data_IF_482983872348
#
_entry.id   IF_482983872348
#
_cell.length_a   1.000
_cell.length_b   1.000
_cell.length_c   1.000
_cell.angle_alpha   90.00
_cell.angle_beta   90.00
_cell.angle_gamma   90.00
#
_symmetry.space_group_name_H-M   'P 1'
#
loop_
_entity.id
_entity.type
_entity.pdbx_description
1 polymer ?
#
# COMPACT_ATOMS: atom_id res chain seq x y z
N UNK A 1 20.62 2.92 -8.94
CA UNK A 1 18.93 2.84 -9.52
C UNK A 1 19.14 1.54 -10.24
N UNK A 2 19.46 0.79 -11.07
CA UNK A 2 19.07 -0.19 -11.40
C UNK A 2 19.70 -1.29 -10.41
N UNK A 3 20.56 -1.72 -9.62
CA UNK A 3 20.95 -2.52 -8.75
C UNK A 3 19.73 -2.78 -7.82
N UNK A 4 19.00 -1.61 -7.12
CA UNK A 4 18.08 -1.71 -6.40
C UNK A 4 16.99 -2.59 -7.02
N UNK A 5 16.87 -2.04 -8.26
CA UNK A 5 15.24 -2.25 -8.90
C UNK A 5 15.83 -4.38 -9.15
N UNK A 6 16.57 -4.33 -9.41
CA UNK A 6 17.24 -5.42 -9.60
C UNK A 6 16.94 -6.65 -8.51
N UNK A 7 17.24 -5.86 -7.35
CA UNK A 7 17.49 -7.20 -6.12
C UNK A 7 15.83 -7.04 -5.82
N UNK A 8 14.88 -6.08 -5.87
CA UNK A 8 13.84 -5.90 -5.41
C UNK A 8 12.76 -6.91 -6.12
N UNK A 9 12.86 -6.94 -7.92
CA UNK A 9 12.29 -7.64 -8.62
C UNK A 9 12.77 -9.28 -8.26
N UNK A 10 13.92 -9.64 -7.86
CA UNK A 10 14.56 -10.98 -8.05
C UNK A 10 13.52 -11.84 -6.57
N UNK A 11 13.55 -10.40 -5.05
CA UNK A 11 12.83 -11.05 -4.17
C UNK A 11 11.47 -10.89 -4.32
N UNK A 12 10.88 -9.83 -5.10
CA UNK A 12 9.66 -10.17 -5.37
C UNK A 12 9.17 -11.30 -5.66
N UNK A 13 10.20 -11.87 -6.73
CA UNK A 13 9.51 -13.30 -7.59
C UNK A 13 9.99 -14.72 -6.81
N UNK A 14 11.17 -14.29 -5.60
CA UNK A 14 11.00 -15.76 -4.73
C UNK A 14 9.87 -15.20 -3.63
N UNK A 15 9.44 -13.85 -3.26
CA UNK A 15 8.10 -14.15 -2.21
C UNK A 15 6.87 -14.14 -2.50
N UNK A 16 6.53 -14.27 -4.13
CA UNK A 16 5.18 -14.15 -4.77
C UNK A 16 4.45 -15.37 -4.08
N UNK A 17 5.82 -16.49 -4.52
CA UNK A 17 4.98 -18.06 -4.57
C UNK A 17 4.72 -18.12 -3.22
N UNK A 18 5.46 -17.47 -1.92
CA UNK A 18 5.08 -17.53 -0.28
C UNK A 18 3.45 -16.59 -0.21
N UNK A 19 2.87 -16.27 -1.06
CA UNK A 19 1.49 -15.66 -0.81
C UNK A 19 0.26 -16.76 -1.11
N UNK A 20 0.88 -18.00 -1.79
CA UNK A 20 -0.04 -18.71 -1.98
C UNK A 20 -0.11 -19.99 -0.94
N UNK A 21 1.10 -20.03 -0.52
CA UNK A 21 0.95 -20.98 0.71
C UNK A 21 0.63 -20.25 2.12
N UNK A 22 0.42 -18.59 1.99
CA UNK A 22 -0.69 -18.16 3.53
C UNK A 22 -1.70 -18.11 2.89
N UNK A 23 -2.28 -18.44 1.92
CA UNK A 23 -3.96 -18.86 1.22
C UNK A 23 -3.92 -20.26 1.84
N UNK A 24 -3.00 -21.18 1.69
CA UNK A 24 -2.96 -22.75 2.20
C UNK A 24 -3.43 -22.80 3.59
N UNK A 25 -2.48 -22.22 4.25
CA UNK A 25 -2.49 -21.75 5.56
C UNK A 25 -4.13 -21.16 6.41
N UNK A 26 -4.55 -20.55 5.47
CA UNK A 26 -6.12 -19.57 5.62
C UNK A 26 -7.14 -20.70 5.35
N UNK A 27 -6.73 -21.56 4.18
CA UNK A 27 -7.90 -22.22 4.20
C UNK A 27 -8.07 -23.70 5.23
N UNK A 28 -6.79 -23.47 5.91
CA UNK A 28 -6.47 -25.23 7.18
C UNK A 28 -7.14 -24.19 8.56
N UNK A 29 -6.93 -23.00 8.51
CA UNK A 29 -7.54 -22.54 9.88
C UNK A 29 -9.17 -23.09 10.50
N UNK A 30 -9.29 -23.76 10.98
CA UNK A 30 -10.67 -23.82 12.12
C UNK A 30 -10.86 -23.26 12.61
N UNK A 31 -10.20 -22.57 13.81
CA UNK A 31 -10.31 -21.75 14.52
C UNK A 31 -10.57 -20.22 13.94
N UNK A 32 -11.80 -19.10 14.87
CA UNK A 32 -11.35 -17.92 14.89
C UNK A 32 -10.29 -17.44 15.23
N UNK A 33 -9.58 -17.90 16.25
CA UNK A 33 -8.07 -17.36 16.28
C UNK A 33 -7.27 -17.83 15.65
N UNK A 34 -7.17 -18.77 15.04
CA UNK A 34 -6.48 -19.18 13.49
C UNK A 34 -6.57 -18.44 12.23
N UNK A 35 -7.56 -18.07 12.16
CA UNK A 35 -8.03 -17.34 11.24
C UNK A 35 -7.79 -15.80 11.11
N UNK A 36 -7.39 -14.79 12.62
CA UNK A 36 -7.42 -14.02 12.84
C UNK A 36 -5.57 -13.63 12.74
N UNK A 37 -4.98 -14.80 13.42
CA UNK A 37 -3.65 -15.23 13.02
C UNK A 37 -2.92 -14.83 11.88
N UNK A 38 -3.48 -15.90 10.92
CA UNK A 38 -3.45 -15.94 9.62
C UNK A 38 -3.65 -15.03 8.53
N UNK A 39 -4.97 -14.22 8.72
CA UNK A 39 -5.03 -12.81 7.83
C UNK A 39 -3.93 -12.24 8.42
N UNK A 40 -3.44 -11.90 9.72
CA UNK A 40 -2.59 -11.01 10.21
C UNK A 40 -1.29 -11.34 9.07
N UNK A 41 -0.61 -12.88 9.07
CA UNK A 41 0.18 -13.05 8.22
C UNK A 41 -0.17 -12.67 6.66
N UNK A 42 -0.81 -12.65 6.07
CA UNK A 42 -1.63 -12.87 4.89
C UNK A 42 -1.41 -11.47 4.46
N UNK A 43 -1.81 -10.27 5.46
CA UNK A 43 -2.16 -9.30 5.13
C UNK A 43 -0.16 -8.53 5.64
N UNK A 44 0.04 -9.21 6.30
CA UNK A 44 1.93 -8.38 6.28
C UNK A 44 2.81 -9.12 5.19
N UNK A 45 2.35 -10.14 4.53
CA UNK A 45 3.26 -10.65 3.24
C UNK A 45 2.64 -9.76 2.11
N UNK A 46 1.24 -9.36 1.80
CA UNK A 46 0.80 -8.39 0.43
C UNK A 46 1.18 -6.91 1.29
N UNK A 47 1.65 -6.69 2.55
CA UNK A 47 2.39 -5.51 2.48
C UNK A 47 3.30 -5.29 1.97
N UNK A 48 4.66 -6.30 2.45
CA UNK A 48 5.88 -6.43 2.25
C UNK A 48 6.05 -6.77 0.58
N UNK A 49 5.09 -7.64 -0.21
CA UNK A 49 5.44 -7.61 -1.42
C UNK A 49 5.14 -6.29 -2.20
N UNK A 50 3.64 -5.65 -1.77
CA UNK A 50 3.23 -4.15 -2.20
C UNK A 50 4.54 -3.25 -2.42
N UNK A 51 5.69 -3.48 -1.03
CA UNK A 51 6.92 -2.43 -1.13
C UNK A 51 7.77 -3.20 -1.78
N UNK A 52 8.01 -3.86 -2.42
CA UNK A 52 8.55 -4.66 -3.06
C UNK A 52 8.44 -3.73 -4.68
N UNK A 53 7.35 -4.23 -4.93
CA UNK A 53 6.59 -3.51 -6.22
C UNK A 53 6.70 -1.96 -6.23
N UNK A 54 6.80 -1.17 -4.92
CA UNK A 54 7.13 0.28 -5.14
C UNK A 54 8.47 0.35 -5.16
N UNK A 55 9.39 -0.27 -4.91
CA UNK A 55 10.36 0.03 -5.82
C UNK A 55 11.01 -0.35 -7.30
N UNK A 56 9.82 -1.02 -7.75
CA UNK A 56 9.79 -1.31 -9.00
C UNK A 56 9.41 -0.01 -9.69
N UNK A 57 8.88 0.96 -9.05
CA UNK A 57 8.43 1.86 -10.31
C UNK A 57 9.39 3.43 -9.82
N UNK A 58 9.12 4.63 -10.27
CA UNK A 58 9.82 5.82 -9.65
C UNK A 58 8.95 5.90 -8.58
N UNK A 59 9.95 6.33 -7.45
CA UNK A 59 9.60 6.59 -5.85
C UNK A 59 9.27 8.30 -5.88
N UNK A 60 8.49 8.66 -5.24
CA UNK A 60 8.30 10.40 -5.00
C UNK A 60 9.47 10.37 -4.17
N UNK A 61 9.62 12.37 -5.01
CA UNK A 61 10.83 12.78 -4.00
C UNK A 61 10.45 13.06 -2.32
N UNK A 62 9.35 12.65 -2.07
CA UNK A 62 8.63 13.55 -0.76
C UNK A 62 7.70 11.97 -0.36
N UNK A 63 7.97 11.79 0.79
CA UNK A 63 7.57 10.16 1.64
C UNK A 63 6.98 10.66 3.11
N UNK A 64 5.89 10.84 3.46
CA UNK A 64 5.34 10.96 4.59
C UNK A 64 5.54 10.00 5.96
N UNK A 65 4.51 8.89 5.21
CA UNK A 65 4.32 7.79 5.91
C UNK A 65 4.01 6.49 4.90
N UNK A 66 4.37 5.59 5.04
CA UNK A 66 3.48 4.33 4.95
C UNK A 66 1.89 4.39 5.28
N UNK A 67 1.17 3.74 4.41
CA UNK A 67 -0.34 3.73 4.95
C UNK A 67 -1.25 2.68 4.16
N UNK A 68 -2.09 2.98 4.99
CA UNK A 68 -3.30 1.81 3.91
C UNK A 68 -4.69 2.75 4.04
N UNK A 69 -5.60 2.40 3.09
CA UNK A 69 -6.65 2.64 2.70
C UNK A 69 -7.88 2.21 3.83
N UNK A 70 -8.52 3.29 4.71
CA UNK A 70 -9.32 2.75 6.18
C UNK A 70 -10.86 2.56 5.76
N UNK A 71 -10.96 2.52 4.37
CA UNK A 71 -12.51 2.29 4.14
C UNK A 71 -12.18 1.27 2.82
N UNK A 72 -13.77 0.82 2.02
CA UNK A 72 -14.07 0.37 1.08
C UNK A 72 -14.75 1.15 0.27
N UNK A 73 -14.42 1.12 -1.11
CA UNK A 73 -14.98 1.66 -2.66
C UNK A 73 -14.52 3.67 -2.48
N UNK A 74 -13.02 3.63 -2.04
CA UNK A 74 -12.46 4.63 -1.94
C UNK A 74 -11.73 5.38 -3.08
N UNK A 75 -12.69 6.40 -3.57
CA UNK A 75 -11.93 6.98 -4.70
C UNK A 75 -10.38 7.81 -5.16
N UNK A 76 -9.73 6.95 -5.88
CA UNK A 76 -8.91 7.58 -6.44
C UNK A 76 -8.57 8.58 -7.70
N UNK A 77 -8.37 9.83 -7.21
CA UNK A 77 -8.71 11.07 -8.30
C UNK A 77 -7.70 11.43 -8.87
N UNK A 78 -7.50 12.11 -9.73
CA UNK A 78 -6.85 12.72 -10.36
C UNK A 78 -6.10 13.98 -10.34
N UNK A 79 -7.24 14.48 -9.19
CA UNK A 79 -6.77 16.33 -8.73
C UNK A 79 -7.33 16.05 -6.88
N UNK A 80 -7.17 17.53 -6.45
CA UNK A 80 -7.25 17.47 -5.45
C UNK A 80 -8.94 17.70 -4.88
N UNK A 81 -9.80 16.88 -5.19
CA UNK A 81 -11.23 17.92 -4.97
C UNK A 81 -11.88 16.49 -5.72
N UNK A 82 -13.28 16.75 -5.03
CA UNK A 82 -14.60 15.49 -5.24
C UNK A 82 -15.55 15.76 -6.96
N UNK A 83 -14.42 17.00 -7.94
CA UNK A 83 -14.78 17.08 -9.22
C UNK A 83 -14.06 16.96 -10.20
N UNK A 84 -12.28 16.10 -9.43
CA UNK A 84 -11.88 15.85 -10.43
C UNK A 84 -12.25 13.75 -10.64
N UNK A 85 -11.80 13.71 -11.83
CA UNK A 85 -12.01 12.33 -12.28
C UNK A 85 -11.32 11.14 -11.40
N UNK A 86 -12.36 9.79 -11.54
CA UNK A 86 -11.44 8.77 -10.93
C UNK A 86 -10.84 8.08 -11.72
N UNK A 87 -9.79 7.78 -10.97
CA UNK A 87 -8.57 7.12 -11.67
C UNK A 87 -8.95 5.82 -11.42
N UNK A 88 -9.33 4.85 -10.03
CA UNK A 88 -9.62 3.83 -9.47
C UNK A 88 -10.61 4.26 -8.22
N UNK A 89 -11.01 2.33 -8.06
CA UNK A 89 -11.40 2.52 -6.82
C UNK A 89 -10.70 1.42 -6.15
N UNK A 90 -10.53 2.03 -5.00
CA UNK A 90 -9.80 1.47 -3.67
C UNK A 90 -10.41 0.36 -2.66
N UNK A 91 -9.82 -0.41 -2.14
CA UNK A 91 -10.45 -1.22 -1.59
C UNK A 91 -9.80 -1.07 0.24
N UNK A 92 -10.21 -1.26 1.40
CA UNK A 92 -9.86 -1.41 2.31
C UNK A 92 -8.62 -2.47 2.13
N UNK A 93 -8.21 -1.49 3.18
CA UNK A 93 -6.27 -2.28 3.56
C UNK A 93 -5.64 -2.30 2.24
N UNK A 94 -5.78 -1.70 1.40
CA UNK A 94 -5.15 -1.32 -0.12
C UNK A 94 -3.89 -0.34 0.58
N UNK A 95 -2.25 -1.05 1.06
CA UNK A 95 -1.43 -0.24 0.87
C UNK A 95 -1.08 0.78 0.06
N UNK A 96 -0.54 2.07 0.51
CA UNK A 96 0.53 3.01 -0.69
C UNK A 96 1.11 4.16 0.68
N UNK A 97 2.18 5.28 -0.15
CA UNK A 97 2.57 5.76 0.17
C UNK A 97 2.19 7.20 0.34
N UNK A 98 2.32 7.93 1.61
CA UNK A 98 1.42 9.37 1.74
C UNK A 98 2.63 10.05 0.81
N UNK A 99 2.33 10.96 0.06
CA UNK A 99 3.26 11.63 -0.72
C UNK A 99 3.41 12.78 -0.11
N UNK A 100 2.25 13.82 -0.70
CA UNK A 100 1.93 15.03 0.46
C UNK A 100 0.28 15.47 0.55
N UNK A 101 0.09 16.22 1.05
CA UNK A 101 -1.03 16.77 1.60
C UNK A 101 -1.62 18.28 0.44
N UNK A 102 -2.84 18.43 0.45
CA UNK A 102 -3.04 19.71 -0.46
C UNK A 102 -4.48 19.50 0.14
N UNK A 103 -4.82 20.84 1.11
CA UNK A 103 -6.01 20.71 1.61
C UNK A 103 -6.37 19.43 2.39
N UNK A 104 -7.55 19.37 2.06
CA UNK A 104 -8.11 17.37 3.01
C UNK A 104 -7.86 16.58 1.73
N UNK A 105 -7.32 16.77 0.54
CA UNK A 105 -6.71 15.62 -0.27
C UNK A 105 -5.68 15.24 -0.01
N UNK A 106 -4.78 13.78 0.12
CA UNK A 106 -3.89 12.91 0.40
C UNK A 106 -3.53 12.71 -1.15
N UNK A 107 -2.04 13.15 -1.39
CA UNK A 107 -1.67 12.53 -2.81
C UNK A 107 -0.74 11.09 -2.53
N UNK A 108 -1.42 10.19 -2.88
CA UNK A 108 -0.78 8.91 -2.74
C UNK A 108 -0.34 7.99 -4.23
N UNK A 109 0.78 7.50 -3.65
CA UNK A 109 1.53 6.39 -4.82
C UNK A 109 1.21 4.89 -4.26
N UNK A 110 0.28 4.53 -5.13
CA UNK A 110 -0.12 3.02 -5.34
C UNK A 110 1.34 1.79 -5.51
N UNK A 111 1.59 1.02 -5.08
CA UNK A 111 2.26 -0.23 -5.47
C UNK A 111 2.61 -0.29 -6.73
N UNK A 112 1.41 -0.35 -7.73
CA UNK A 112 1.21 -0.13 -9.30
C UNK A 112 2.45 1.12 -10.45
N UNK A 113 2.79 1.97 -8.77
CA UNK A 113 3.18 3.32 -9.38
C UNK A 113 2.25 4.50 -9.80
N UNK A 114 0.91 3.96 -9.77
CA UNK A 114 0.47 5.10 -9.87
C UNK A 114 -0.23 5.81 -8.82
N UNK A 115 -0.21 7.29 -9.53
CA UNK A 115 -0.84 8.40 -7.90
C UNK A 115 -1.76 9.30 -8.46
N UNK A 116 -2.12 9.92 -7.28
CA UNK A 116 -3.53 10.17 -7.48
C UNK A 116 -3.93 10.88 -5.87
N UNK A 117 -5.16 11.45 -5.76
CA UNK A 117 -5.78 11.73 -5.00
C UNK A 117 -7.00 11.26 -3.59
N UNK A 118 -6.45 10.90 -2.53
CA UNK A 118 -7.39 10.21 -1.62
C UNK A 118 -8.37 11.69 -0.23
N UNK A 119 -8.98 11.61 -0.19
CA UNK A 119 -10.05 12.35 1.22
C UNK A 119 -9.41 11.83 2.17
N UNK A 120 -8.39 12.60 3.06
CA UNK A 120 -7.60 12.77 4.31
C UNK A 120 -7.96 11.28 4.91
N UNK A 121 -9.64 12.28 5.43
CA UNK A 121 -9.79 10.49 6.64
C UNK A 121 -10.16 9.45 5.72
N UNK A 122 -10.07 9.01 4.79
CA UNK A 122 -9.82 7.08 4.18
C UNK A 122 -8.04 7.17 3.95
N UNK A 123 -7.51 7.81 4.22
CA UNK A 123 -6.05 7.70 4.56
C UNK A 123 -5.14 7.31 5.81
N UNK A 124 -4.89 6.03 6.86
CA UNK A 124 -4.40 5.67 7.14
C UNK A 124 -2.73 5.31 7.96
N UNK A 125 -2.17 6.04 8.33
CA UNK A 125 -0.43 5.77 8.41
C UNK A 125 -0.43 5.17 9.35
N UNK A 126 0.84 3.68 8.76
CA UNK A 126 1.17 2.73 9.37
C UNK A 126 2.22 3.12 10.37
N UNK A 127 2.15 2.43 11.86
CA UNK A 127 3.03 2.93 12.88
C UNK A 127 2.67 4.32 13.43
N UNK A 128 2.07 4.67 14.41
CA UNK A 128 1.95 5.63 14.99
C UNK A 128 2.78 6.54 15.67
N UNK A 129 4.39 6.51 15.06
CA UNK A 129 5.29 6.69 15.09
C UNK A 129 6.09 8.48 14.59
N UNK A 130 5.35 9.95 15.07
CA UNK A 130 6.05 11.03 14.11
C UNK A 130 6.67 10.42 12.60
N UNK A 131 5.59 11.09 11.79
CA UNK A 131 5.61 10.85 10.47
C UNK A 131 7.17 11.33 10.10
N UNK A 132 8.06 10.27 9.98
CA UNK A 132 9.36 9.98 8.90
C UNK A 132 9.22 11.17 7.42
N UNK A 133 8.83 12.56 7.57
CA UNK A 133 9.19 13.31 6.35
C UNK A 133 10.68 13.07 5.40
N UNK A 134 10.96 11.97 4.93
CA UNK A 134 11.78 12.24 3.75
C UNK A 134 11.75 12.64 2.61
N UNK A 135 13.32 13.57 2.40
CA UNK A 135 12.90 14.47 1.59
C UNK A 135 14.26 14.14 0.28
N UNK A 136 14.01 14.04 -0.87
CA UNK A 136 15.19 13.25 -1.26
C UNK A 136 16.05 14.69 -1.96
#
# INVERSE_FOLDING_TARGET
>A
MAQLRDLAAALRQEEEPLLRRYQDLAQAAGTAIEKELVRHLTESQEFQLAFLELLLHPLPDTFHCFAKISDDDVKLREGPGAGHGEVQILRYGTPCLWIDTVGLWVQVQLPSGIRGYVFKDYVACEGGGAGRSLRR
#
